data_IF_310980523510
#
_entry.id   IF_310980523510
#
_cell.length_a   1.000
_cell.length_b   1.000
_cell.length_c   1.000
_cell.angle_alpha   90.00
_cell.angle_beta   90.00
_cell.angle_gamma   90.00
#
_symmetry.space_group_name_H-M   'P 1'
#
loop_
_entity.id
_entity.type
_entity.pdbx_description
1 polymer ?
#
# COMPACT_ATOMS: atom_id res chain seq x y z
N UNK A 1 3.11 25.47 15.69
CA UNK A 1 2.09 25.43 15.43
C UNK A 1 0.98 24.51 14.56
N UNK A 2 0.40 23.92 15.17
CA UNK A 2 -0.25 22.83 14.45
C UNK A 2 -1.50 23.45 13.28
N UNK A 3 -1.22 22.89 12.12
CA UNK A 3 -1.75 23.38 11.44
C UNK A 3 -2.85 23.36 11.11
N UNK A 4 -4.05 24.44 11.06
CA UNK A 4 -5.03 24.60 10.79
C UNK A 4 -6.12 23.80 9.62
N UNK A 5 -5.31 22.99 9.08
CA UNK A 5 -5.69 21.95 7.46
C UNK A 5 -5.94 20.13 8.78
N UNK A 6 -5.53 20.00 9.86
CA UNK A 6 -5.95 18.80 10.22
C UNK A 6 -7.34 18.85 10.60
N UNK A 7 -8.30 18.27 9.89
CA UNK A 7 -9.55 18.26 9.55
C UNK A 7 -9.85 17.22 11.08
N UNK A 8 -9.12 16.21 11.18
CA UNK A 8 -8.97 15.06 11.98
C UNK A 8 -9.04 15.14 13.53
N UNK A 9 -8.70 16.09 13.61
CA UNK A 9 -7.50 16.68 15.05
C UNK A 9 -6.50 15.06 15.13
N UNK A 10 -5.64 14.84 14.17
CA UNK A 10 -5.03 13.48 14.10
C UNK A 10 -3.43 13.84 13.89
N UNK A 11 -2.71 13.33 14.89
CA UNK A 11 -1.07 13.00 14.88
C UNK A 11 -0.60 12.54 13.63
N UNK A 12 0.56 13.46 12.74
CA UNK A 12 0.38 12.32 11.55
C UNK A 12 2.16 11.86 11.83
N UNK A 13 2.36 10.86 11.50
CA UNK A 13 3.40 10.13 11.30
C UNK A 13 3.86 10.05 10.27
N UNK A 14 5.44 10.12 10.00
CA UNK A 14 5.85 9.83 8.71
C UNK A 14 7.04 8.97 9.32
N UNK A 15 7.00 7.00 8.88
CA UNK A 15 7.45 6.26 9.42
C UNK A 15 8.50 5.91 8.19
N UNK A 16 9.17 5.94 8.58
CA UNK A 16 10.71 5.15 7.45
C UNK A 16 11.57 3.88 8.75
N UNK A 17 12.15 3.28 8.17
CA UNK A 17 13.19 2.16 9.00
C UNK A 17 14.43 2.77 10.01
N UNK A 18 14.57 4.64 9.48
CA UNK A 18 15.44 5.28 10.64
C UNK A 18 14.96 6.45 10.19
N UNK A 19 15.88 7.54 10.78
CA UNK A 19 14.87 8.69 10.69
C UNK A 19 16.40 9.20 9.86
N UNK A 20 16.77 8.79 8.93
CA UNK A 20 17.47 9.49 8.12
C UNK A 20 16.71 9.93 7.05
N UNK A 21 16.99 10.88 6.00
CA UNK A 21 16.14 11.44 4.86
C UNK A 21 15.84 10.63 4.01
N UNK A 22 14.52 10.50 3.58
CA UNK A 22 13.90 9.41 2.45
C UNK A 22 13.92 10.38 1.05
N UNK A 23 14.92 9.70 0.08
CA UNK A 23 14.80 10.53 -1.35
C UNK A 23 13.53 9.73 -2.13
N UNK A 24 12.95 10.72 -2.22
CA UNK A 24 11.25 10.07 -3.06
C UNK A 24 12.43 9.84 -4.87
N UNK A 25 10.98 9.39 -5.50
CA UNK A 25 11.17 9.06 -7.15
C UNK A 25 11.19 10.31 -7.36
N UNK A 26 10.66 11.55 -7.39
CA UNK A 26 10.53 12.40 -8.30
C UNK A 26 11.76 13.64 -7.74
N UNK A 27 12.95 13.08 -6.87
CA UNK A 27 13.65 14.09 -6.18
C UNK A 27 13.31 14.87 -4.86
N UNK A 28 12.16 14.60 -4.40
CA UNK A 28 11.44 15.20 -2.86
C UNK A 28 12.37 14.29 -2.02
N UNK A 29 13.29 15.16 -0.86
CA UNK A 29 13.41 14.51 0.19
C UNK A 29 12.46 14.49 1.26
N UNK A 30 11.79 13.49 2.15
CA UNK A 30 10.96 13.41 3.25
C UNK A 30 12.06 12.68 4.25
N UNK A 31 11.36 13.89 5.51
CA UNK A 31 12.30 13.73 6.80
C UNK A 31 11.20 12.79 7.81
N UNK A 32 11.54 11.52 8.05
CA UNK A 32 10.60 10.74 8.57
C UNK A 32 10.44 11.29 10.43
N UNK A 33 9.88 11.48 10.74
CA UNK A 33 9.25 11.81 12.35
C UNK A 33 9.43 10.47 13.22
N UNK A 34 9.17 9.25 13.01
CA UNK A 34 9.39 7.62 13.60
C UNK A 34 9.70 6.49 12.93
N UNK A 35 9.98 5.49 13.93
CA UNK A 35 10.71 4.52 13.25
C UNK A 35 9.74 3.40 13.86
N UNK A 36 9.96 1.98 13.60
CA UNK A 36 9.10 0.75 13.82
C UNK A 36 9.56 0.93 15.77
N UNK A 37 10.29 1.19 15.70
CA UNK A 37 10.55 1.07 17.27
C UNK A 37 9.75 2.07 18.14
N UNK A 38 9.76 3.60 17.56
CA UNK A 38 8.88 4.26 18.28
C UNK A 38 7.63 5.04 17.82
N UNK A 39 7.08 4.02 16.91
CA UNK A 39 5.49 4.00 16.77
C UNK A 39 4.50 2.55 16.51
N UNK A 40 4.48 1.99 17.69
CA UNK A 40 4.48 0.46 17.68
C UNK A 40 2.84 -0.06 17.44
N UNK A 41 2.06 1.01 17.54
CA UNK A 41 0.52 0.88 17.68
C UNK A 41 -0.41 2.32 17.15
N UNK A 42 -0.32 2.68 16.37
CA UNK A 42 -0.45 3.58 15.24
C UNK A 42 -2.40 2.76 15.26
N UNK A 43 -3.35 4.18 15.41
CA UNK A 43 -4.49 3.63 14.85
C UNK A 43 -5.38 3.27 13.30
N UNK A 44 -4.32 4.47 12.33
CA UNK A 44 -4.51 4.44 10.59
C UNK A 44 -3.36 3.85 10.04
N UNK A 45 -2.77 2.92 9.74
CA UNK A 45 -1.37 3.13 8.60
C UNK A 45 -1.72 3.24 6.72
N UNK A 46 -1.19 4.01 6.70
CA UNK A 46 -1.21 4.03 5.33
C UNK A 46 -0.12 4.04 4.55
N UNK A 47 0.19 2.95 3.92
CA UNK A 47 1.17 2.32 2.68
C UNK A 47 1.06 3.01 1.29
N UNK A 48 1.69 4.27 0.79
CA UNK A 48 2.01 5.01 -0.07
C UNK A 48 2.57 3.86 -1.74
N UNK A 49 2.00 4.03 -2.63
CA UNK A 49 3.09 3.44 -3.96
C UNK A 49 4.17 3.89 -3.53
N UNK A 50 5.29 3.33 -4.65
CA UNK A 50 6.95 3.63 -5.17
C UNK A 50 7.05 2.85 -6.08
N UNK A 51 7.63 3.99 -6.89
CA UNK A 51 7.97 3.28 -8.21
C UNK A 51 9.28 2.57 -8.25
N UNK A 52 9.65 1.96 -7.36
CA UNK A 52 11.01 1.16 -7.03
C UNK A 52 9.99 0.01 -6.04
N UNK A 53 9.11 -1.06 -6.57
CA UNK A 53 8.33 -1.96 -5.60
C UNK A 53 9.55 -2.97 -5.14
N UNK A 54 10.66 -3.45 -6.10
CA UNK A 54 11.76 -4.29 -5.37
C UNK A 54 12.26 -3.86 -4.42
N UNK A 55 13.01 -2.50 -4.44
CA UNK A 55 13.79 -2.09 -2.83
C UNK A 55 12.28 -2.24 -1.57
N UNK A 56 10.70 -1.90 -1.95
CA UNK A 56 9.95 -1.80 -0.70
C UNK A 56 9.55 -3.57 -0.41
N UNK A 57 9.53 -4.41 -1.39
CA UNK A 57 9.15 -5.35 -1.29
C UNK A 57 10.53 -6.48 -0.67
N UNK A 58 12.02 -5.77 -0.52
CA UNK A 58 12.97 -6.23 0.39
C UNK A 58 13.10 -5.82 1.61
N UNK A 59 12.28 -4.73 2.16
CA UNK A 59 12.76 -4.09 3.84
C UNK A 59 12.27 -4.89 4.49
N UNK A 60 12.75 -5.89 4.92
CA UNK A 60 12.45 -6.74 6.22
C UNK A 60 11.48 -6.30 7.39
N UNK A 61 12.41 -4.95 7.54
CA UNK A 61 12.27 -4.09 8.88
C UNK A 61 10.75 -3.60 8.69
N UNK A 62 10.50 -2.76 7.12
CA UNK A 62 8.99 -2.52 7.54
C UNK A 62 7.77 -3.92 7.60
N UNK A 63 8.15 -5.00 6.59
CA UNK A 63 7.38 -5.94 6.76
C UNK A 63 6.70 -5.87 7.58
N UNK A 64 8.01 -6.47 8.60
CA UNK A 64 7.72 -7.09 9.72
C UNK A 64 7.03 -5.83 11.04
N UNK A 65 7.35 -4.95 10.95
CA UNK A 65 6.54 -3.74 11.56
C UNK A 65 5.23 -3.99 11.07
N UNK A 66 4.88 -4.07 10.05
CA UNK A 66 3.71 -4.16 9.10
C UNK A 66 2.54 -5.49 9.78
N UNK A 67 3.31 -6.26 9.22
CA UNK A 67 3.09 -7.71 10.08
C UNK A 67 2.03 -7.62 11.65
N UNK A 68 3.22 -6.89 12.37
CA UNK A 68 2.82 -6.81 13.63
C UNK A 68 1.74 -5.66 13.95
N UNK A 69 1.51 -4.18 13.63
CA UNK A 69 0.90 -3.24 13.81
C UNK A 69 -0.37 -3.43 13.07
N UNK A 70 -0.13 -3.92 11.87
CA UNK A 70 -1.78 -3.60 11.12
C UNK A 70 -2.68 -4.44 11.71
N UNK A 71 -2.67 -5.53 12.47
CA UNK A 71 -4.04 -6.41 12.89
C UNK A 71 -4.50 -5.68 14.09
N UNK A 72 -3.68 -4.39 14.85
CA UNK A 72 -4.64 -3.85 15.83
C UNK A 72 -4.67 -1.96 15.36
N UNK A 73 -4.91 -1.94 13.76
CA UNK A 73 -5.03 -1.04 13.41
C UNK A 73 -6.75 -0.87 13.28
N UNK A 74 -6.98 0.24 13.87
CA UNK A 74 -8.65 0.31 13.65
C UNK A 74 -8.61 0.42 11.58
N UNK A 75 -8.16 0.88 11.19
CA UNK A 75 -7.88 1.11 9.81
C UNK A 75 -6.72 0.99 9.14
N UNK A 76 -6.78 0.63 7.69
CA UNK A 76 -5.22 -0.37 7.57
C UNK A 76 -5.69 0.57 5.77
N UNK A 77 -4.79 1.24 5.07
CA UNK A 77 -5.18 1.56 3.84
C UNK A 77 -4.04 1.37 2.99
N UNK A 78 -3.78 0.98 1.70
CA UNK A 78 -2.99 0.79 0.71
C UNK A 78 -3.18 2.00 -1.01
N UNK A 79 -2.10 2.62 -1.43
CA UNK A 79 -2.23 2.99 -2.36
C UNK A 79 -1.24 2.50 -3.73
N UNK A 80 -1.61 2.71 -5.05
CA UNK A 80 -0.81 2.10 -5.48
C UNK A 80 -0.43 0.59 -5.04
N UNK A 81 1.51 0.77 -5.83
CA UNK A 81 2.32 -0.16 -5.43
C UNK A 81 2.48 -0.57 -3.72
N UNK A 82 1.83 -0.21 -3.05
CA UNK A 82 1.48 -0.15 -1.57
C UNK A 82 1.20 -1.53 -1.34
N UNK A 83 0.19 -1.77 -1.77
CA UNK A 83 -0.54 -3.16 -1.39
C UNK A 83 0.61 -4.07 -1.39
N UNK A 84 1.29 -3.95 -2.43
CA UNK A 84 2.26 -5.18 -2.12
C UNK A 84 3.13 -4.99 -0.83
N UNK A 85 4.01 -4.13 -0.14
CA UNK A 85 4.24 -4.62 1.33
C UNK A 85 2.87 -4.73 2.77
N UNK A 86 1.62 -4.89 2.17
CA UNK A 86 0.61 -5.57 3.60
C UNK A 86 0.57 -6.89 2.56
N UNK A 87 0.83 -7.33 1.26
CA UNK A 87 0.62 -8.54 0.72
C UNK A 87 2.31 -9.45 1.55
N UNK A 88 3.30 -8.61 1.31
CA UNK A 88 4.33 -9.29 1.25
C UNK A 88 4.31 -9.43 3.15
N UNK A 89 3.79 -8.67 3.98
CA UNK A 89 3.31 -8.82 5.32
C UNK A 89 2.30 -10.19 5.74
N UNK A 90 1.71 -10.65 4.81
CA UNK A 90 0.68 -12.06 4.97
C UNK A 90 -0.67 -10.91 5.25
N UNK A 91 -0.82 -10.24 5.21
CA UNK A 91 -2.28 -9.38 5.52
C UNK A 91 -3.33 -9.18 4.45
N UNK A 92 -3.24 -9.53 3.37
CA UNK A 92 -4.37 -9.66 2.14
C UNK A 92 -4.53 -11.34 1.55
N UNK A 93 -4.63 -11.92 2.53
CA UNK A 93 -4.80 -13.11 2.39
C UNK A 93 -5.75 -13.51 2.10
N UNK A 94 -6.74 -14.15 1.47
CA UNK A 94 -8.18 -14.40 1.07
C UNK A 94 -9.01 -13.32 1.12
N UNK A 95 -8.87 -11.76 1.21
CA UNK A 95 -8.54 -10.24 1.13
C UNK A 95 -8.93 -10.07 -0.69
N UNK A 96 -9.93 -9.49 -1.18
CA UNK A 96 -9.76 -8.68 -2.47
C UNK A 96 -9.32 -6.82 -2.35
N UNK A 97 -8.71 -6.47 -3.05
CA UNK A 97 -8.04 -5.29 -2.95
C UNK A 97 -7.57 -5.27 -4.35
N UNK A 98 -7.19 -3.80 -4.62
CA UNK A 98 -6.49 -3.12 -5.76
C UNK A 98 -5.07 -2.18 -5.70
N UNK A 99 -4.95 -2.21 -6.82
CA UNK A 99 -3.47 -1.92 -6.94
C UNK A 99 -3.00 -0.87 -8.31
N UNK A 100 -2.27 -0.34 -8.39
CA UNK A 100 -1.66 0.22 -9.94
C UNK A 100 -1.59 -1.31 -10.93
N UNK A 101 -1.94 -0.40 -11.90
CA UNK A 101 -2.90 -1.51 -13.10
C UNK A 101 -1.59 -2.39 -13.89
N UNK A 102 -0.14 -1.50 -13.82
CA UNK A 102 0.98 -2.57 -13.51
C UNK A 102 1.59 -3.22 -12.95
N UNK A 103 0.71 -3.10 -11.37
CA UNK A 103 1.29 -3.94 -10.94
C UNK A 103 0.25 -5.03 -10.29
N UNK A 104 -0.67 -5.32 -10.62
CA UNK A 104 -1.60 -6.18 -10.71
C UNK A 104 -0.89 -7.63 -10.81
N UNK A 105 -0.42 -7.98 -11.72
CA UNK A 105 -0.29 -9.54 -12.12
C UNK A 105 1.11 -9.68 -10.91
N UNK A 106 2.04 -8.53 -10.58
CA UNK A 106 2.93 -9.18 -9.98
C UNK A 106 1.89 -9.05 -8.06
N UNK A 107 1.04 -8.38 -7.81
CA UNK A 107 -0.24 -8.82 -6.47
C UNK A 107 -0.78 -9.98 -6.81
N UNK A 108 -1.17 -10.09 -8.30
CA UNK A 108 -1.44 -12.30 -8.43
C UNK A 108 -0.86 -12.91 -7.71
N UNK A 109 0.38 -12.77 -7.96
CA UNK A 109 2.13 -13.77 -8.03
C UNK A 109 1.82 -13.93 -6.42
N UNK A 110 1.87 -12.97 -5.63
CA UNK A 110 1.70 -13.00 -4.00
C UNK A 110 0.33 -13.57 -3.60
N UNK A 111 -0.51 -13.76 -4.11
CA UNK A 111 -1.62 -15.01 -3.88
C UNK A 111 -2.42 -14.01 -3.52
N UNK A 112 -2.84 -12.84 -4.15
CA UNK A 112 -3.98 -11.83 -3.49
C UNK A 112 -5.03 -12.19 -4.63
N UNK A 113 -5.88 -11.39 -4.28
CA UNK A 113 -7.41 -11.46 -5.24
C UNK A 113 -7.36 -9.90 -5.68
N UNK A 114 -7.03 -9.64 -6.93
CA UNK A 114 -6.79 -8.44 -7.58
C UNK A 114 -8.19 -8.11 -8.78
N UNK A 115 -8.87 -7.23 -8.11
CA UNK A 115 -9.68 -6.35 -8.58
C UNK A 115 -9.45 -5.38 -9.57
N UNK A 116 -10.16 -4.64 -10.43
CA UNK A 116 -10.01 -3.44 -11.36
C UNK A 116 -10.44 -2.59 -10.39
N UNK A 117 -10.84 -2.64 -9.75
CA UNK A 117 -12.04 -1.10 -9.14
C UNK A 117 -10.91 -0.31 -8.90
N UNK A 118 -11.38 1.27 -8.85
CA UNK A 118 -10.31 2.27 -8.24
C UNK A 118 -10.24 2.06 -6.96
N UNK A 119 -11.22 1.51 -6.41
CA UNK A 119 -11.18 1.68 -4.45
C UNK A 119 -11.88 0.78 -4.10
N UNK A 120 -11.33 -0.21 -3.13
CA UNK A 120 -11.54 -1.37 -2.78
C UNK A 120 -11.07 -1.36 -1.04
N UNK A 121 -12.82 -1.84 -0.79
CA UNK A 121 -13.23 -1.98 1.06
C UNK A 121 -12.89 -3.39 0.95
N UNK A 122 -12.26 -3.77 2.13
CA UNK A 122 -12.71 -5.48 2.82
C UNK A 122 -12.20 -5.35 3.95
N UNK A 123 -12.90 -5.58 5.05
CA UNK A 123 -12.72 -4.96 6.57
C UNK A 123 -12.78 -3.99 6.47
N UNK A 124 -11.47 -3.84 7.88
CA UNK A 124 -10.90 -2.37 7.84
C UNK A 124 -10.00 -2.26 6.96
N UNK A 125 -9.52 -2.72 5.85
CA UNK A 125 -8.70 -2.28 4.87
C UNK A 125 -9.35 -1.70 3.49
N UNK A 126 -8.82 -0.65 3.07
CA UNK A 126 -9.10 -0.11 2.22
C UNK A 126 -7.89 0.12 0.89
N UNK A 127 -8.30 -0.30 0.02
CA UNK A 127 -7.35 0.23 -1.15
C UNK A 127 -7.44 1.08 -2.12
N UNK A 128 -6.54 1.73 -2.61
CA UNK A 128 -6.82 2.27 -4.35
C UNK A 128 -6.02 2.10 -4.87
N UNK A 129 -6.27 1.98 -6.18
CA UNK A 129 -5.47 1.77 -7.34
C UNK A 129 -4.11 2.40 -7.78
N UNK A 130 -4.73 3.51 -8.68
CA UNK A 130 -3.25 4.43 -9.15
C UNK A 130 -3.23 5.86 -8.04
N UNK A 131 -2.28 6.50 -8.33
CA UNK A 131 -1.96 7.82 -7.03
C UNK A 131 -3.28 8.88 -7.20
N UNK A 132 -3.96 8.74 -8.83
CA UNK A 132 -4.97 9.41 -8.45
C UNK A 132 -6.45 9.23 -7.60
N UNK A 133 -6.27 7.53 -7.28
CA UNK A 133 -6.86 6.91 -6.39
C UNK A 133 -7.05 7.34 -4.97
N UNK A 134 -5.64 7.57 -5.23
CA UNK A 134 -5.63 8.10 -3.21
C UNK A 134 -6.34 8.74 -2.58
N UNK A 135 -7.04 9.98 -3.49
CA UNK A 135 -7.62 11.11 -3.25
C UNK A 135 -9.17 10.53 -3.06
N UNK A 136 -9.96 10.03 -4.32
CA UNK A 136 -11.10 9.03 -3.94
C UNK A 136 -11.21 8.01 -2.21
N UNK A 137 -9.79 7.17 -2.15
CA UNK A 137 -10.20 6.55 -1.26
C UNK A 137 -9.78 7.12 0.30
N UNK A 138 -8.66 8.37 0.24
CA UNK A 138 -9.10 9.32 1.38
C UNK A 138 -10.35 9.81 1.80
N UNK A 139 -11.32 10.40 0.43
CA UNK A 139 -12.33 10.40 1.06
C UNK A 139 -13.27 9.21 0.98
N UNK A 140 -13.18 8.56 0.81
CA UNK A 140 -13.96 7.63 1.31
C UNK A 140 -13.32 6.71 2.05
N UNK A 141 -12.40 7.04 2.97
CA UNK A 141 -12.13 6.24 4.29
C UNK A 141 -12.71 7.53 5.25
N UNK A 142 -12.78 8.91 5.03
CA UNK A 142 -13.08 10.05 5.81
C UNK A 142 -14.77 9.90 6.30
N UNK A 143 -15.28 9.29 4.75
CA UNK A 143 -16.55 9.12 5.03
C UNK A 143 -17.08 8.32 6.07
N UNK A 144 -16.11 7.27 5.85
CA UNK A 144 -16.19 5.95 6.73
C UNK A 144 -15.96 6.01 7.75
N UNK A 145 -15.22 6.93 8.60
CA UNK A 145 -14.15 7.09 9.89
C UNK A 145 -15.36 8.20 10.24
N UNK A 146 -15.56 9.47 9.56
CA UNK A 146 -16.22 10.79 10.50
C UNK A 146 -17.43 10.92 9.93
N UNK A 147 -18.09 10.55 8.82
CA UNK A 147 -19.12 10.36 8.07
C UNK A 147 -18.97 11.38 6.98
N UNK A 148 -20.24 11.07 6.23
CA UNK A 148 -20.57 11.79 4.58
C UNK A 148 -19.74 13.60 4.55
N UNK A 149 -20.62 14.05 5.65
CA UNK A 149 -20.51 15.50 5.60
C UNK A 149 -19.13 16.46 5.71
N UNK A 150 -18.51 15.46 6.73
CA UNK A 150 -16.81 15.83 6.76
C UNK A 150 -16.61 15.55 5.57
N UNK A 151 -16.56 14.36 4.73
CA UNK A 151 -15.75 14.12 3.51
C UNK A 151 -16.17 15.07 2.12
N UNK A 152 -17.54 15.32 2.38
CA UNK A 152 -18.07 16.71 1.06
C UNK A 152 -17.06 17.88 1.84
N UNK A 153 -17.07 18.17 2.60
CA UNK A 153 -16.22 19.48 2.96
C UNK A 153 -14.91 19.12 2.63
N UNK A 154 -14.40 18.54 2.98
CA UNK A 154 -13.21 18.15 2.60
C UNK A 154 -12.48 18.28 0.92
N UNK A 155 -13.66 17.20 0.70
CA UNK A 155 -13.82 17.25 -1.17
C UNK A 155 -13.44 18.60 -1.67
N UNK A 156 -14.59 19.82 -0.91
CA UNK A 156 -14.55 20.96 -1.60
C UNK A 156 -13.47 21.68 -1.01
N UNK A 157 -12.63 21.90 -0.65
CA UNK A 157 -11.94 22.42 0.52
C UNK A 157 -11.03 22.22 -0.34
N UNK A 158 -10.69 21.04 -0.98
CA UNK A 158 -9.38 20.58 -1.62
C UNK A 158 -9.98 20.81 -3.30
N UNK A 159 -10.87 21.25 -3.52
CA UNK A 159 -11.69 21.57 -5.18
C UNK A 159 -11.32 20.22 -5.63
N UNK A 160 -11.36 18.96 -5.29
CA UNK A 160 -11.57 18.16 -6.24
C UNK A 160 -12.79 17.66 -6.60
N UNK A 161 -12.67 18.42 -8.44
CA UNK A 161 -13.69 18.10 -9.15
C UNK A 161 -13.01 17.35 -10.71
N UNK A 162 -12.14 16.70 -10.31
CA UNK A 162 -11.77 16.05 -11.58
C UNK A 162 -13.01 15.76 -13.08
N UNK A 163 -12.19 16.51 -14.00
CA UNK A 163 -12.38 16.95 -15.29
C UNK A 163 -11.42 16.34 -16.40
N UNK A 164 -10.88 14.95 -16.26
CA UNK A 164 -9.38 14.89 -17.08
C UNK A 164 -9.92 15.22 -18.62
N UNK A 165 -8.81 15.87 -19.06
CA UNK A 165 -9.28 17.15 -20.48
C UNK A 165 -9.10 14.95 -21.65
N UNK A 166 -8.47 13.88 -21.19
CA UNK A 166 -8.72 12.57 -21.95
C UNK A 166 -9.51 11.35 -21.25
N UNK A 167 -9.32 10.41 -21.89
CA UNK A 167 -10.54 8.96 -21.18
C UNK A 167 -9.61 8.45 -21.34
N UNK A 168 -8.14 8.03 -21.52
CA UNK A 168 -7.48 7.25 -21.73
C UNK A 168 -6.63 7.04 -20.05
N UNK A 169 -7.71 6.82 -19.02
CA UNK A 169 -7.33 7.06 -17.64
C UNK A 169 -6.94 5.67 -17.12
N UNK A 170 -7.22 4.35 -17.50
CA UNK A 170 -7.02 3.00 -17.33
C UNK A 170 -6.77 2.11 -19.01
N UNK A 171 -6.42 0.85 -18.31
CA UNK A 171 -5.84 -0.07 -19.40
C UNK A 171 -7.24 -0.36 -20.24
N UNK A 172 -8.19 -0.03 -20.15
CA UNK A 172 -9.52 -0.89 -21.00
C UNK A 172 -9.87 0.47 -21.09
N UNK A 173 -9.73 1.96 -21.58
CA UNK A 173 -10.36 2.76 -21.66
C UNK A 173 -9.14 3.43 -23.08
N UNK A 174 -7.45 3.23 -22.67
CA UNK A 174 -6.44 3.21 -23.08
C UNK A 174 -6.78 2.94 -24.33
N UNK A 175 -5.87 3.28 -25.96
CA UNK A 175 -5.84 1.78 -27.12
C UNK A 175 -4.48 1.52 -26.83
N UNK A 176 -3.86 0.48 -27.56
CA UNK A 176 -2.77 0.00 -27.20
C UNK A 176 -1.62 0.51 -27.40
N UNK A 177 -1.86 1.84 -28.06
CA UNK A 177 -0.07 2.91 -28.63
C UNK A 177 -0.20 3.56 -27.20
N UNK A 178 -1.32 4.00 -26.47
CA UNK A 178 -1.16 4.70 -25.58
C UNK A 178 -0.90 3.71 -24.25
N UNK A 179 -0.88 2.49 -24.38
CA UNK A 179 -1.29 1.82 -23.46
C UNK A 179 0.57 1.52 -23.35
N UNK A 180 1.11 1.38 -24.61
CA UNK A 180 2.74 0.84 -24.92
C UNK A 180 3.66 2.00 -24.46
N UNK A 181 3.43 3.42 -24.44
CA UNK A 181 4.05 4.36 -24.18
C UNK A 181 3.93 4.58 -22.80
N UNK A 182 2.73 4.36 -22.33
CA UNK A 182 2.85 4.45 -20.36
C UNK A 182 3.73 3.38 -19.90
N UNK A 183 4.07 2.30 -20.29
CA UNK A 183 4.43 1.75 -19.95
C UNK A 183 5.72 2.05 -20.30
N UNK A 184 6.22 2.46 -21.03
CA UNK A 184 7.76 3.29 -21.62
C UNK A 184 8.07 4.09 -20.34
N UNK A 185 7.01 5.08 -20.24
CA UNK A 185 6.96 5.93 -18.83
C UNK A 185 7.23 5.44 -17.84
N UNK A 186 6.50 4.47 -17.34
CA UNK A 186 6.32 3.57 -16.11
C UNK A 186 7.70 3.42 -16.01
N UNK A 187 8.54 2.73 -16.91
CA UNK A 187 9.39 1.47 -17.10
C UNK A 187 10.76 2.83 -16.25
N UNK A 188 11.19 4.13 -17.60
CA UNK A 188 11.94 4.28 -17.86
C UNK A 188 13.14 3.49 -18.82
N UNK A 189 14.14 3.57 -18.40
CA UNK A 189 15.71 3.03 -19.24
C UNK A 189 15.56 1.61 -18.34
N UNK A 190 14.97 1.75 -17.46
CA UNK A 190 14.90 -0.17 -17.08
C UNK A 190 14.50 -1.13 -17.65
N UNK A 191 15.52 -2.32 -17.78
CA UNK A 191 15.92 -3.02 -18.39
C UNK A 191 14.66 -4.04 -18.32
N UNK A 192 14.47 -4.94 -19.12
CA UNK A 192 13.56 -6.15 -19.03
C UNK A 192 13.71 -6.74 -17.74
N UNK A 193 14.95 -7.35 -17.28
CA UNK A 193 15.12 -7.90 -15.81
C UNK A 193 14.53 -7.21 -14.42
N UNK A 194 14.13 -5.89 -14.41
CA UNK A 194 13.46 -5.70 -13.24
C UNK A 194 12.19 -6.13 -13.15
N UNK A 195 11.69 -6.21 -14.39
CA UNK A 195 9.97 -6.89 -14.35
C UNK A 195 9.98 -8.46 -13.09
N UNK A 196 11.48 -9.56 -13.77
CA UNK A 196 11.66 -11.04 -13.83
C UNK A 196 12.34 -10.41 -11.90
N UNK A 197 13.19 -9.71 -11.66
CA UNK A 197 13.40 -9.15 -10.47
C UNK A 197 11.87 -8.66 -9.21
N UNK A 198 11.27 -8.12 -10.34
CA UNK A 198 9.66 -7.45 -9.32
C UNK A 198 9.04 -9.10 -8.88
N UNK A 199 8.87 -9.79 -10.21
CA UNK A 199 7.96 -11.07 -10.24
C UNK A 199 8.66 -12.01 -8.68
N UNK A 200 9.92 -12.23 -8.89
CA UNK A 200 10.88 -13.14 -7.78
C UNK A 200 11.09 -12.40 -6.57
N UNK A 201 10.49 -10.80 -6.33
CA UNK A 201 10.60 -10.59 -4.86
C UNK A 201 9.06 -10.85 -4.67
N UNK A 202 8.39 -10.52 -5.29
CA UNK A 202 6.52 -10.72 -5.42
C UNK A 202 6.79 -12.63 -4.95
N UNK A 203 7.46 -13.72 -4.99
CA UNK A 203 7.62 -15.20 -5.48
C UNK A 203 8.19 -15.16 -4.29
N UNK A 204 9.26 -14.87 -3.55
CA UNK A 204 9.90 -14.61 -2.82
C UNK A 204 9.35 -14.67 -1.14
N UNK A 205 8.35 -12.90 -0.97
CA UNK A 205 8.04 -12.84 -0.21
C UNK A 205 6.75 -13.92 0.27
N UNK A 206 6.22 -14.21 -0.69
CA UNK A 206 5.00 -15.39 -0.73
C UNK A 206 5.89 -16.79 0.17
N UNK A 207 7.28 -17.25 -0.19
CA UNK A 207 7.51 -18.26 -0.03
C UNK A 207 7.98 -18.04 1.72
N UNK A 208 8.76 -16.81 2.00
CA UNK A 208 9.17 -16.39 3.10
C UNK A 208 7.84 -16.56 4.58
N UNK A 209 6.67 -15.92 3.52
CA UNK A 209 5.37 -15.83 4.26
C UNK A 209 4.81 -17.65 4.93
N UNK A 210 4.96 -18.68 3.62
CA UNK A 210 4.71 -19.90 3.90
C UNK A 210 5.18 -20.51 4.70
N UNK A 211 7.26 -20.00 4.83
CA UNK A 211 7.74 -20.82 6.08
C UNK A 211 7.72 -20.28 7.38
N UNK A 212 7.18 -19.12 7.29
CA UNK A 212 7.13 -18.35 8.62
C UNK A 212 5.79 -18.90 9.58
N UNK A 213 4.64 -19.43 8.66
CA UNK A 213 3.74 -20.16 8.91
C UNK A 213 3.53 -21.40 9.56
N UNK A 214 4.07 -21.82 8.47
CA UNK A 214 4.83 -23.35 9.04
C UNK A 214 5.49 -23.60 10.29
N UNK A 215 6.92 -22.55 10.62
CA UNK A 215 7.63 -22.89 11.43
C UNK A 215 6.71 -22.06 13.01
N UNK A 216 5.47 -21.36 12.62
CA UNK A 216 4.49 -20.65 14.07
C UNK A 216 3.81 -22.14 14.21
N UNK A 217 3.07 -22.58 13.75
CA UNK A 217 2.69 -24.37 14.25
C UNK A 217 3.57 -25.14 14.70
N UNK A 218 4.34 -25.31 14.43
CA UNK A 218 5.68 -26.43 14.69
C UNK A 218 5.90 -25.77 16.27
N UNK A 219 5.59 -24.77 16.68
CA UNK A 219 6.54 -24.44 18.20
C UNK A 219 4.92 -24.50 18.89
N UNK A 220 3.73 -24.08 18.19
CA UNK A 220 2.50 -24.34 19.11
C UNK A 220 2.34 -25.58 19.59
N UNK A 221 2.43 -26.65 17.96
CA UNK A 221 3.07 -27.82 18.71
C UNK A 221 3.50 -28.73 19.87
N UNK A 222 4.77 -27.83 19.98
CA UNK A 222 5.84 -28.46 20.97
C UNK A 222 5.18 -28.08 22.32
N UNK A 223 4.86 -26.33 22.42
CA UNK A 223 4.19 -26.12 23.90
C UNK A 223 2.96 -26.72 24.15
N UNK A 224 2.07 -27.28 23.57
CA UNK A 224 1.00 -27.90 23.76
C UNK A 224 1.60 -29.48 23.97
N UNK A 225 2.67 -30.39 24.23
CA UNK A 225 3.14 -31.65 23.77
C UNK A 225 3.89 -31.03 25.63
N UNK A 226 4.62 -30.01 25.88
CA UNK A 226 5.11 -29.72 27.12
C UNK A 226 4.10 -29.43 28.81
N UNK A 227 2.92 -29.56 28.20
CA UNK A 227 1.76 -29.24 29.64
C UNK A 227 1.59 -30.21 29.60
N UNK A 228 1.24 -31.25 29.12
CA UNK A 228 0.95 -33.08 29.27
C UNK A 228 2.19 -33.70 30.13
#
# INVERSE_FOLDING_TARGET
PRHHLNAYDAEVHFLARSLDPVRCDEGLTLVPTDTPQTLPDPELIVVPGSGKPVQVLSDQVLIDWLHTAAPNCKWTASVCTGAGLYAAAGLLEGKKTTTHWAFRDNLRAMGVEVVGDRVVWQGNHVSGAGVSAGIDMALSLTDRVHGRKLAESLQLAIEYDPQPPFSSGSPTKADASTLRLALRVLMGDRPVKYFTQVSGQAMGARLRRARRALSGRRQDRHSRQATH
#
